data_IF_980221182804
#
_entry.id   IF_980221182804
#
_cell.length_a   1.000
_cell.length_b   1.000
_cell.length_c   1.000
_cell.angle_alpha   90.00
_cell.angle_beta   90.00
_cell.angle_gamma   90.00
#
_symmetry.space_group_name_H-M   'P 1'
#
loop_
_entity.id
_entity.type
_entity.pdbx_description
1 polymer ?
#
# COMPACT_ATOMS: atom_id res chain seq x y z
N UNK A 1 24.40 45.41 -11.53
CA UNK A 1 23.67 44.15 -12.16
C UNK A 1 24.97 43.58 -12.33
N UNK A 2 25.28 42.38 -11.47
CA UNK A 2 26.43 41.25 -11.89
C UNK A 2 25.28 40.11 -12.12
N UNK A 3 26.31 39.65 -13.38
CA UNK A 3 25.80 38.64 -14.06
C UNK A 3 26.09 36.88 -13.51
N UNK A 4 25.84 36.41 -12.20
CA UNK A 4 26.00 35.06 -12.26
C UNK A 4 25.99 33.80 -12.83
N UNK A 5 27.51 33.19 -13.45
CA UNK A 5 27.19 31.73 -14.75
C UNK A 5 27.17 31.21 -13.48
N UNK A 6 26.18 30.06 -13.98
CA UNK A 6 26.07 28.93 -13.43
C UNK A 6 27.34 27.74 -13.19
N UNK A 7 27.94 27.90 -11.94
CA UNK A 7 29.08 26.72 -12.24
C UNK A 7 28.46 25.16 -11.67
N UNK A 8 28.23 24.51 -13.01
CA UNK A 8 28.46 22.99 -13.20
C UNK A 8 28.96 22.05 -11.77
N UNK A 9 28.53 21.90 -11.13
CA UNK A 9 29.44 20.56 -10.65
C UNK A 9 28.93 19.23 -10.84
N UNK A 10 30.12 18.94 -11.80
CA UNK A 10 29.66 17.32 -11.92
C UNK A 10 30.50 16.55 -10.63
N UNK A 11 30.04 15.77 -9.70
CA UNK A 11 30.74 14.66 -9.19
C UNK A 11 30.73 13.54 -9.82
N UNK A 12 32.02 13.21 -10.12
CA UNK A 12 33.15 12.42 -10.57
C UNK A 12 32.94 10.85 -9.72
N UNK A 13 32.03 9.82 -9.91
CA UNK A 13 32.51 8.61 -8.68
C UNK A 13 32.75 7.68 -9.36
N UNK A 14 33.92 7.42 -8.78
CA UNK A 14 35.27 6.69 -9.27
C UNK A 14 34.72 5.35 -8.40
N UNK A 15 34.76 4.34 -9.50
CA UNK A 15 34.39 3.17 -8.81
C UNK A 15 35.33 2.47 -8.93
N UNK A 16 35.93 1.83 -7.32
CA UNK A 16 36.85 0.90 -7.12
C UNK A 16 36.52 -1.08 -7.98
N UNK A 17 36.87 -0.96 -8.74
CA UNK A 17 36.88 -2.77 -9.24
C UNK A 17 37.69 -3.69 -8.04
N UNK A 18 37.38 -4.10 -7.19
CA UNK A 18 38.59 -5.49 -6.80
C UNK A 18 37.94 -6.87 -7.21
N UNK A 19 38.47 -7.63 -7.63
CA UNK A 19 38.34 -8.94 -7.91
C UNK A 19 39.70 -9.77 -8.09
N UNK A 20 40.03 -11.12 -8.03
CA UNK A 20 41.33 -11.53 -7.55
C UNK A 20 41.86 -11.76 -6.04
N UNK A 21 42.20 -12.47 -5.75
CA UNK A 21 42.51 -13.94 -5.83
C UNK A 21 42.71 -15.40 -4.81
N UNK A 22 42.38 -16.21 -5.34
CA UNK A 22 42.71 -17.90 -4.99
C UNK A 22 44.17 -17.98 -4.27
N UNK A 23 44.13 -18.74 -3.49
CA UNK A 23 45.35 -19.40 -3.11
C UNK A 23 45.10 -20.55 -1.98
N UNK A 24 45.06 -21.84 -3.04
CA UNK A 24 45.23 -23.10 -2.32
C UNK A 24 46.47 -23.54 -1.52
N UNK A 25 46.97 -24.57 -0.43
CA UNK A 25 47.71 -25.06 0.02
C UNK A 25 46.84 -26.28 1.14
N UNK A 26 47.21 -27.32 0.72
CA UNK A 26 47.02 -29.07 0.67
C UNK A 26 48.04 -29.43 1.79
N UNK A 27 47.76 -30.46 2.83
CA UNK A 27 48.64 -31.47 3.17
C UNK A 27 49.62 -31.66 4.03
N UNK A 28 49.25 -32.49 5.05
CA UNK A 28 50.61 -33.40 5.52
C UNK A 28 48.96 -33.94 7.21
N UNK A 29 49.44 -35.89 6.70
CA UNK A 29 49.02 -36.39 7.27
C UNK A 29 49.48 -37.03 8.18
N UNK A 30 48.93 -37.68 9.60
CA UNK A 30 49.74 -38.67 10.43
C UNK A 30 49.11 -39.94 11.40
N UNK A 31 48.05 -40.82 10.91
CA UNK A 31 48.01 -41.95 11.81
C UNK A 31 47.74 -41.49 13.05
N UNK A 32 46.67 -42.67 13.92
CA UNK A 32 46.95 -43.36 15.30
C UNK A 32 45.91 -43.65 15.91
N UNK A 33 45.38 -44.72 15.45
CA UNK A 33 44.37 -45.80 16.46
C UNK A 33 43.76 -45.39 17.71
N UNK A 34 42.76 -45.76 18.04
CA UNK A 34 42.30 -47.30 18.31
C UNK A 34 41.26 -46.83 20.08
N UNK A 35 40.36 -47.05 20.31
CA UNK A 35 39.77 -47.55 21.74
C UNK A 35 38.19 -46.75 22.08
N UNK A 36 37.60 -47.96 22.14
CA UNK A 36 36.35 -48.40 22.58
C UNK A 36 35.86 -47.61 24.17
N UNK A 37 34.37 -47.56 24.01
CA UNK A 37 33.82 -46.71 25.51
C UNK A 37 31.89 -46.17 25.34
N UNK A 38 31.49 -47.32 25.75
CA UNK A 38 30.40 -47.03 25.62
C UNK A 38 29.84 -45.94 26.95
N UNK A 39 28.68 -45.62 26.55
CA UNK A 39 28.36 -44.95 27.53
C UNK A 39 27.02 -43.78 27.15
N UNK A 40 25.58 -44.18 27.56
CA UNK A 40 24.25 -43.41 27.45
C UNK A 40 24.08 -43.45 28.80
N UNK A 41 23.63 -41.78 29.33
CA UNK A 41 22.53 -41.60 29.80
C UNK A 41 22.03 -39.76 29.69
N UNK A 42 21.32 -39.49 29.84
CA UNK A 42 19.95 -40.17 30.51
C UNK A 42 18.72 -38.59 30.27
N UNK A 43 17.68 -38.74 30.28
CA UNK A 43 16.53 -38.02 29.84
C UNK A 43 16.56 -37.67 31.49
N UNK A 44 16.02 -36.50 31.76
CA UNK A 44 15.89 -35.71 33.20
C UNK A 44 14.35 -35.73 32.89
N UNK A 45 13.57 -36.30 33.55
CA UNK A 45 12.06 -36.03 34.14
C UNK A 45 12.60 -34.82 34.69
N UNK A 46 11.15 -34.13 35.10
CA UNK A 46 10.82 -33.20 36.58
C UNK A 46 9.71 -33.41 36.67
N UNK A 47 9.69 -33.85 38.43
CA UNK A 47 8.77 -34.24 38.66
C UNK A 47 8.09 -33.14 39.27
N UNK A 48 6.79 -34.07 39.64
CA UNK A 48 5.74 -33.27 40.43
C UNK A 48 5.93 -32.46 42.00
N UNK A 49 6.15 -31.20 42.01
CA UNK A 49 6.19 -30.86 43.15
C UNK A 49 4.71 -30.30 44.31
N UNK A 50 4.04 -30.18 45.06
CA UNK A 50 3.28 -30.26 46.11
C UNK A 50 3.25 -29.02 46.26
N UNK A 51 1.96 -28.36 46.16
CA UNK A 51 1.85 -26.75 46.54
C UNK A 51 2.10 -26.91 48.43
N UNK A 52 2.37 -25.45 48.80
CA UNK A 52 2.01 -25.36 50.25
C UNK A 52 2.14 -23.59 50.08
N UNK A 53 1.15 -22.84 50.72
CA UNK A 53 1.29 -21.34 51.27
C UNK A 53 1.99 -20.07 50.72
N UNK A 54 1.52 -19.34 50.31
CA UNK A 54 1.48 -18.47 50.09
C UNK A 54 0.70 -16.85 50.33
N UNK A 55 1.24 -16.28 51.40
CA UNK A 55 0.88 -15.15 52.20
C UNK A 55 0.57 -14.12 51.66
N UNK A 56 -0.64 -13.44 51.54
CA UNK A 56 -1.41 -12.73 51.02
C UNK A 56 -0.88 -11.14 50.94
N UNK A 57 -0.11 -11.13 49.84
CA UNK A 57 0.58 -9.48 49.48
C UNK A 57 -0.46 -8.61 49.03
N UNK A 58 -1.16 -7.61 49.80
CA UNK A 58 -2.48 -6.72 48.81
C UNK A 58 -1.25 -5.74 48.18
N UNK A 59 -2.07 -6.14 46.74
CA UNK A 59 -1.56 -5.06 46.01
C UNK A 59 -2.20 -3.83 45.97
N UNK A 60 -1.10 -2.47 45.29
CA UNK A 60 -1.61 -1.33 46.28
C UNK A 60 -2.30 -0.85 44.94
N UNK A 61 -3.87 -0.21 45.19
CA UNK A 61 -4.91 0.07 44.43
C UNK A 61 -4.28 1.25 42.99
N UNK A 62 -4.99 0.58 42.38
CA UNK A 62 -4.94 1.08 40.74
C UNK A 62 -5.30 2.91 41.04
N UNK A 63 -4.43 3.68 41.35
CA UNK A 63 -5.41 5.44 41.02
C UNK A 63 -6.18 5.37 39.49
N UNK A 64 -7.19 5.95 39.59
CA UNK A 64 -8.08 6.07 38.66
C UNK A 64 -7.24 7.52 37.77
N UNK A 65 -7.05 7.33 36.78
CA UNK A 65 -6.42 8.64 36.27
C UNK A 65 -7.94 9.36 35.66
N UNK A 66 -8.16 10.29 36.43
CA UNK A 66 -9.47 11.07 36.03
C UNK A 66 -9.17 11.67 34.75
N UNK A 67 -10.47 11.52 33.52
CA UNK A 67 -10.41 11.98 32.67
C UNK A 67 -10.26 13.82 32.23
N UNK A 68 -9.50 13.58 31.50
CA UNK A 68 -9.44 15.28 31.19
C UNK A 68 -10.50 15.92 30.71
N UNK A 69 -11.11 16.57 31.01
CA UNK A 69 -11.93 17.67 30.25
C UNK A 69 -12.02 17.61 28.87
N UNK A 70 -13.03 17.15 27.94
CA UNK A 70 -13.15 17.66 27.37
C UNK A 70 -12.90 19.16 26.14
N UNK A 71 -11.45 18.90 25.79
CA UNK A 71 -10.94 20.44 24.82
C UNK A 71 -12.35 21.17 23.69
N UNK A 72 -12.61 22.33 23.91
CA UNK A 72 -13.37 22.97 23.25
C UNK A 72 -13.26 22.35 21.65
N UNK A 73 -14.59 21.90 21.39
CA UNK A 73 -14.11 21.78 19.43
C UNK A 73 -13.54 22.65 18.91
N UNK A 74 -12.43 22.45 18.19
CA UNK A 74 -11.59 23.43 16.96
C UNK A 74 -12.87 23.56 16.25
N UNK A 75 -12.50 24.45 15.65
CA UNK A 75 -13.44 25.09 14.07
C UNK A 75 -12.80 23.64 13.24
N UNK A 76 -13.95 23.05 12.71
CA UNK A 76 -13.27 21.92 11.53
C UNK A 76 -13.17 22.21 10.59
N UNK A 77 -13.63 23.29 10.16
CA UNK A 77 -13.52 24.13 8.87
C UNK A 77 -12.29 24.41 8.20
N UNK A 78 -11.29 24.95 9.64
CA UNK A 78 -9.94 25.33 9.20
C UNK A 78 -8.66 24.01 8.39
N UNK A 79 -9.17 22.91 8.67
CA UNK A 79 -8.16 21.73 8.17
C UNK A 79 -9.08 21.10 6.81
N UNK A 80 -10.00 21.22 6.75
CA UNK A 80 -10.72 20.68 5.20
C UNK A 80 -10.06 22.09 4.38
N UNK A 81 -10.37 23.43 4.36
CA UNK A 81 -9.27 24.75 3.59
C UNK A 81 -8.02 24.27 3.37
N UNK A 82 -6.97 24.00 4.34
CA UNK A 82 -5.80 23.32 3.82
C UNK A 82 -5.60 22.46 3.31
N UNK A 83 -6.53 21.22 3.14
CA UNK A 83 -6.60 19.85 2.53
C UNK A 83 -7.20 20.42 0.96
N UNK A 84 -8.06 21.11 1.14
CA UNK A 84 -8.19 21.56 -0.47
C UNK A 84 -7.36 22.84 -1.38
N UNK A 85 -6.46 23.95 -0.55
CA UNK A 85 -4.94 24.26 -0.94
C UNK A 85 -4.11 23.41 -1.97
N UNK A 86 -3.87 22.00 -0.75
CA UNK A 86 -2.84 21.41 -0.91
C UNK A 86 -3.12 20.34 -2.08
N UNK A 87 -4.37 20.18 -1.92
CA UNK A 87 -5.16 19.41 -3.34
C UNK A 87 -4.90 19.90 -4.46
N UNK A 88 -5.08 21.13 -4.75
CA UNK A 88 -5.19 22.23 -5.98
C UNK A 88 -3.46 22.41 -6.33
N UNK A 89 -2.16 22.59 -5.51
CA UNK A 89 -1.25 21.99 -5.99
C UNK A 89 -0.73 20.93 -6.07
N UNK A 90 -1.18 19.71 -5.36
CA UNK A 90 -0.82 17.98 -5.85
C UNK A 90 -1.78 17.39 -6.96
N UNK A 91 -2.89 17.99 -7.17
CA UNK A 91 -3.55 17.48 -8.75
C UNK A 91 -3.72 19.35 -9.03
N UNK A 92 -2.86 19.08 -10.66
CA UNK A 92 -3.20 19.80 -11.19
C UNK A 92 -4.65 20.32 -11.77
N UNK A 93 -5.06 21.33 -11.93
CA UNK A 93 -6.51 21.43 -12.14
C UNK A 93 -6.96 21.20 -13.65
N UNK A 94 -6.68 20.13 -14.06
CA UNK A 94 -6.69 19.30 -15.52
C UNK A 94 -7.68 17.94 -14.44
N UNK A 95 -8.89 18.46 -15.24
CA UNK A 95 -9.94 16.98 -14.83
C UNK A 95 -9.26 16.18 -16.42
N UNK A 96 -8.65 15.06 -16.38
CA UNK A 96 -8.01 14.47 -17.40
C UNK A 96 -9.46 14.41 -18.18
N UNK A 97 -9.52 14.55 -19.05
CA UNK A 97 -10.40 14.61 -20.33
C UNK A 97 -10.65 13.10 -20.58
N UNK A 98 -11.66 12.21 -20.67
CA UNK A 98 -12.18 11.42 -20.68
C UNK A 98 -11.37 10.08 -21.34
N UNK A 99 -10.31 9.13 -20.53
CA UNK A 99 -9.32 8.41 -20.97
C UNK A 99 -9.98 6.68 -21.90
N UNK A 100 -9.60 7.42 -23.10
CA UNK A 100 -9.85 5.67 -23.97
C UNK A 100 -8.35 4.89 -23.05
N UNK A 101 -9.03 4.11 -22.81
CA UNK A 101 -7.87 2.84 -22.10
C UNK A 101 -8.28 2.01 -23.22
N UNK A 102 -6.48 1.73 -24.46
CA UNK A 102 -6.35 0.88 -25.06
C UNK A 102 -5.58 -0.82 -24.26
N UNK A 103 -5.12 -0.97 -25.63
CA UNK A 103 -4.01 -2.54 -24.87
C UNK A 103 -2.85 -1.82 -24.13
N UNK A 104 -2.32 -1.03 -24.59
CA UNK A 104 -0.76 -0.18 -24.47
C UNK A 104 -1.09 0.87 -22.62
N UNK A 105 -2.07 1.10 -22.42
CA UNK A 105 -2.70 2.12 -21.19
C UNK A 105 -2.29 1.02 -19.70
N UNK A 106 -1.48 1.80 -19.17
CA UNK A 106 -1.62 1.70 -18.07
C UNK A 106 -2.01 3.11 -16.59
N UNK A 107 -2.54 2.30 -15.56
CA UNK A 107 -3.28 2.73 -14.35
C UNK A 107 -2.06 1.92 -13.23
N UNK A 108 -1.57 3.10 -12.11
CA UNK A 108 -1.27 3.10 -11.28
C UNK A 108 -1.90 2.77 -9.78
N UNK A 109 -2.04 2.04 -8.84
CA UNK A 109 -2.67 2.11 -7.92
C UNK A 109 -1.73 2.34 -6.27
N UNK A 110 -1.55 2.95 -5.37
CA UNK A 110 -0.73 3.19 -4.33
C UNK A 110 -1.47 3.08 -2.88
N UNK A 111 -0.95 2.37 -2.15
CA UNK A 111 -1.36 2.17 -0.76
C UNK A 111 0.21 2.19 -0.45
N UNK A 112 -0.07 3.64 0.35
CA UNK A 112 1.51 4.16 0.44
C UNK A 112 2.20 2.95 1.94
N UNK A 113 1.22 2.95 2.53
CA UNK A 113 1.81 2.24 3.95
C UNK A 113 2.99 1.37 3.44
N UNK A 114 3.61 0.69 4.91
CA UNK A 114 4.26 -0.10 4.90
C UNK A 114 4.34 -1.48 4.69
N UNK A 115 3.41 -1.26 4.90
CA UNK A 115 2.44 -2.95 4.25
C UNK A 115 1.88 -2.47 3.33
N UNK A 116 1.49 -1.72 2.75
CA UNK A 116 0.77 -1.05 1.57
C UNK A 116 1.80 -2.03 0.33
N UNK A 117 1.28 -1.35 -0.73
CA UNK A 117 1.65 -2.23 -2.07
C UNK A 117 1.55 -0.67 -3.44
N UNK A 118 2.53 -1.35 -4.35
CA UNK A 118 2.27 -0.82 -6.02
C UNK A 118 1.20 -1.69 -6.57
N UNK A 119 0.02 -1.58 -7.19
CA UNK A 119 -0.40 -2.12 -7.98
C UNK A 119 -0.45 -1.36 -9.87
N UNK A 120 -0.44 -2.71 -10.64
CA UNK A 120 -0.40 -1.90 -11.86
C UNK A 120 -1.36 -3.06 -12.88
N UNK A 121 -2.36 -2.18 -13.20
CA UNK A 121 -3.49 -2.65 -13.81
C UNK A 121 -2.87 -1.95 -15.51
N UNK A 122 -2.71 -3.25 -16.99
CA UNK A 122 -2.29 -2.75 -18.11
C UNK A 122 -3.55 -2.79 -18.87
N UNK A 123 -3.89 -2.93 -19.97
CA UNK A 123 -5.16 -2.80 -21.23
C UNK A 123 -6.07 -2.01 -21.08
N UNK A 124 -6.89 -2.92 -22.00
CA UNK A 124 -8.31 -1.72 -22.05
C UNK A 124 -9.03 -2.78 -20.54
N UNK A 125 -10.18 -2.12 -20.55
CA UNK A 125 -11.40 -2.22 -19.69
C UNK A 125 -12.00 -3.87 -19.33
N UNK A 126 -12.20 -4.29 -21.05
CA UNK A 126 -12.19 -5.59 -21.08
C UNK A 126 -10.85 -6.90 -20.95
N UNK A 127 -9.86 -6.67 -21.28
CA UNK A 127 -8.74 -6.83 -21.11
C UNK A 127 -7.77 -6.78 -20.42
N UNK A 128 -7.93 -7.09 -19.37
CA UNK A 128 -7.16 -6.48 -18.08
C UNK A 128 -5.72 -7.22 -17.21
N UNK A 129 -5.06 -6.82 -17.53
CA UNK A 129 -3.49 -7.53 -16.85
C UNK A 129 -3.66 -6.91 -15.62
N UNK A 130 -3.30 -7.66 -14.52
CA UNK A 130 -3.13 -6.86 -13.21
C UNK A 130 -2.21 -7.87 -12.97
N UNK A 131 -1.18 -6.62 -11.46
CA UNK A 131 0.26 -7.00 -11.41
C UNK A 131 -0.04 -6.01 -9.92
N UNK A 132 0.64 -7.13 -8.54
CA UNK A 132 0.69 -6.12 -7.39
C UNK A 132 2.13 -6.69 -6.66
N UNK A 133 2.72 -5.40 -6.38
CA UNK A 133 4.29 -5.36 -5.50
C UNK A 133 4.12 -4.82 -4.34
N UNK A 134 4.52 -5.53 -3.52
CA UNK A 134 5.01 -5.27 -2.30
C UNK A 134 6.07 -3.63 -1.84
N UNK A 135 5.35 -2.52 -0.60
CA UNK A 135 6.30 -2.00 -0.70
C UNK A 135 8.03 -1.94 -0.48
N UNK A 136 8.67 -1.73 -0.84
CA UNK A 136 10.48 -1.83 -0.92
C UNK A 136 10.50 -0.90 0.42
N UNK A 137 11.01 -2.33 1.48
CA UNK A 137 11.27 -1.44 3.10
C UNK A 137 13.03 -2.02 3.55
N UNK A 138 13.28 -1.62 3.89
CA UNK A 138 14.36 -1.20 5.13
C UNK A 138 14.13 -1.19 6.75
N UNK A 139 15.23 -2.18 6.81
CA UNK A 139 14.86 -2.20 8.88
C UNK A 139 16.59 -1.39 8.96
N UNK A 140 15.98 -0.41 9.77
CA UNK A 140 16.80 0.90 10.55
C UNK A 140 16.63 0.97 11.69
N UNK A 141 17.87 1.05 12.13
CA UNK A 141 17.91 0.78 13.92
C UNK A 141 17.64 2.55 14.21
N UNK A 142 16.81 2.55 15.00
CA UNK A 142 16.29 4.37 15.53
C UNK A 142 16.30 4.08 16.93
N UNK A 143 17.43 4.49 17.30
CA UNK A 143 17.79 4.57 19.27
C UNK A 143 17.64 2.62 19.40
N UNK A 144 16.71 2.25 20.11
CA UNK A 144 17.30 0.82 20.98
C UNK A 144 16.19 0.12 19.94
N UNK A 145 15.57 0.33 19.11
CA UNK A 145 14.32 -0.41 18.35
C UNK A 145 14.86 -0.68 16.86
N UNK A 146 14.67 -1.91 16.35
CA UNK A 146 14.54 -1.76 14.55
C UNK A 146 13.25 -1.38 14.22
N UNK A 147 13.28 -0.24 13.09
CA UNK A 147 11.88 0.26 12.39
C UNK A 147 12.13 -0.15 11.52
N UNK A 148 10.67 -0.42 10.51
CA UNK A 148 10.65 -0.69 8.96
C UNK A 148 10.55 0.87 8.63
N UNK A 149 11.13 1.32 7.21
CA UNK A 149 11.51 2.15 6.73
C UNK A 149 11.34 2.24 5.30
N UNK A 150 10.51 2.54 4.54
CA UNK A 150 10.13 2.74 2.80
C UNK A 150 11.82 2.78 2.37
N UNK A 151 12.43 2.46 1.38
CA UNK A 151 13.33 2.14 0.88
C UNK A 151 12.69 3.33 -0.51
N UNK A 152 13.46 4.09 -0.74
CA UNK A 152 13.15 4.99 -1.84
C UNK A 152 13.67 4.67 -3.26
N UNK A 153 14.97 4.02 -2.73
CA UNK A 153 15.94 3.64 -3.74
C UNK A 153 15.40 2.54 -4.71
N UNK A 154 14.94 1.38 -4.05
CA UNK A 154 14.40 0.59 -4.57
C UNK A 154 12.80 0.42 -4.87
N UNK A 155 11.78 1.87 -4.60
CA UNK A 155 10.89 2.13 -4.78
C UNK A 155 11.03 2.90 -6.35
N UNK A 156 11.65 3.68 -6.76
CA UNK A 156 12.04 4.22 -8.19
C UNK A 156 12.55 3.39 -9.06
N UNK A 157 13.64 2.20 -8.39
CA UNK A 157 14.02 1.02 -9.41
C UNK A 157 12.54 0.54 -9.79
N UNK A 158 11.46 0.31 -8.76
CA UNK A 158 10.98 -1.15 -8.84
C UNK A 158 10.00 -0.04 -10.27
N UNK A 159 9.50 1.34 -10.10
CA UNK A 159 8.71 1.89 -10.90
C UNK A 159 9.10 2.40 -12.03
N UNK A 160 10.54 1.91 -11.97
CA UNK A 160 11.15 2.51 -13.81
C UNK A 160 11.02 1.23 -14.60
N UNK A 161 10.96 0.03 -13.85
CA UNK A 161 11.21 -1.39 -14.36
C UNK A 161 9.80 -1.85 -15.05
N UNK A 162 8.88 -1.21 -14.32
CA UNK A 162 7.53 -0.80 -14.86
C UNK A 162 7.24 -0.45 -16.53
N UNK A 163 8.08 0.70 -16.83
CA UNK A 163 8.42 1.33 -17.95
C UNK A 163 6.94 2.08 -18.14
N UNK A 164 6.42 2.81 -16.81
CA UNK A 164 5.34 3.36 -17.71
C UNK A 164 5.11 4.11 -18.68
N UNK A 165 4.09 4.01 -19.71
CA UNK A 165 4.09 5.61 -20.59
C UNK A 165 3.85 6.71 -19.98
N UNK A 166 3.89 7.82 -21.09
CA UNK A 166 3.80 8.93 -20.34
C UNK A 166 2.46 9.51 -19.67
N UNK A 167 1.13 8.90 -20.47
CA UNK A 167 0.07 9.20 -20.41
C UNK A 167 -0.57 8.06 -18.80
N UNK A 168 0.70 7.54 -18.32
CA UNK A 168 0.22 6.56 -16.73
C UNK A 168 -0.31 7.62 -15.70
N UNK A 169 -1.09 7.72 -15.32
CA UNK A 169 -1.49 7.64 -14.00
C UNK A 169 -1.61 7.38 -12.73
N UNK A 170 -0.88 7.14 -11.46
CA UNK A 170 -1.04 7.32 -10.62
C UNK A 170 -1.92 7.68 -9.09
N UNK A 171 -2.19 6.40 -8.90
CA UNK A 171 -3.53 6.91 -7.79
C UNK A 171 -2.76 6.52 -6.76
N UNK A 172 -2.84 7.40 -5.15
CA UNK A 172 -2.10 7.99 -3.97
C UNK A 172 -3.59 7.97 -3.13
N UNK A 173 -3.94 6.72 -2.18
CA UNK A 173 -4.26 7.04 -1.00
C UNK A 173 -3.78 7.80 -0.19
N UNK A 174 -4.67 9.13 0.21
CA UNK A 174 -3.99 9.98 0.99
C UNK A 174 -3.91 9.74 2.58
N UNK A 175 -3.21 10.03 3.29
CA UNK A 175 -3.65 9.66 4.28
C UNK A 175 -4.01 10.77 5.50
N UNK A 176 -4.94 9.86 6.34
CA UNK A 176 -6.01 10.83 7.11
C UNK A 176 -5.22 10.72 8.91
N UNK A 177 -4.50 11.55 9.02
CA UNK A 177 -4.35 11.69 10.65
C UNK A 177 -5.77 11.16 11.62
N UNK A 178 -5.58 10.58 12.28
CA UNK A 178 -6.92 9.78 13.15
C UNK A 178 -7.02 10.31 14.75
N UNK A 179 -7.32 11.16 15.00
CA UNK A 179 -6.94 11.42 16.63
C UNK A 179 -6.38 10.79 17.74
N UNK A 180 -7.06 9.41 17.62
CA UNK A 180 -6.65 8.33 18.14
C UNK A 180 -5.17 7.50 17.71
N UNK A 181 -4.95 7.88 17.11
CA UNK A 181 -3.88 7.45 16.68
C UNK A 181 -2.53 8.49 17.14
N UNK A 182 -1.56 7.31 17.24
CA UNK A 182 -0.25 7.75 18.17
C UNK A 182 0.64 8.44 17.51
N UNK A 183 1.34 9.30 18.28
CA UNK A 183 2.28 9.98 17.49
C UNK A 183 3.53 9.84 15.86
N UNK A 184 3.72 8.70 16.58
CA UNK A 184 4.47 7.92 15.24
C UNK A 184 3.57 7.21 14.21
N UNK A 185 2.74 6.87 14.23
CA UNK A 185 1.79 6.50 13.28
C UNK A 185 1.77 7.53 12.29
N UNK A 186 1.24 8.90 12.88
CA UNK A 186 0.91 10.11 11.97
C UNK A 186 2.11 10.43 11.29
N UNK A 187 3.42 10.02 12.16
CA UNK A 187 4.74 10.66 11.16
C UNK A 187 5.08 9.14 9.92
N UNK A 188 4.63 8.15 10.27
CA UNK A 188 4.84 7.26 9.49
C UNK A 188 4.28 7.23 8.23
N UNK A 189 2.88 7.49 8.21
CA UNK A 189 1.44 7.84 7.34
C UNK A 189 2.12 8.83 6.70
N UNK A 190 2.38 9.88 7.22
CA UNK A 190 3.17 11.10 6.44
C UNK A 190 4.40 11.04 5.61
N UNK A 191 5.26 10.38 5.98
CA UNK A 191 6.71 9.97 5.63
C UNK A 191 6.57 9.21 4.62
N UNK A 192 5.44 7.98 4.75
CA UNK A 192 5.09 7.08 3.71
C UNK A 192 4.78 7.55 1.99
N UNK A 193 3.27 8.69 2.91
CA UNK A 193 3.00 9.40 1.57
C UNK A 193 3.93 10.43 0.71
N UNK A 194 4.87 11.19 1.76
CA UNK A 194 5.30 12.62 1.11
C UNK A 194 7.27 11.58 0.52
N UNK A 195 7.18 9.99 0.42
CA UNK A 195 8.62 9.40 -0.32
C UNK A 195 7.70 8.63 -1.53
N UNK A 196 6.67 8.53 -1.25
CA UNK A 196 6.03 7.97 -2.64
C UNK A 196 5.65 9.04 -3.68
N UNK A 197 5.38 10.10 -3.13
CA UNK A 197 4.79 11.34 -3.88
C UNK A 197 6.21 12.04 -4.37
N UNK A 198 7.39 12.07 -3.67
CA UNK A 198 8.83 12.98 -4.31
C UNK A 198 9.52 11.99 -5.24
N UNK A 199 9.25 10.25 -5.18
CA UNK A 199 9.62 9.19 -6.20
C UNK A 199 9.03 9.10 -7.11
N UNK A 200 7.46 9.34 -7.06
CA UNK A 200 6.60 9.27 -8.70
C UNK A 200 6.84 10.96 -8.87
N UNK A 201 6.92 11.73 -8.68
CA UNK A 201 7.40 13.21 -9.16
C UNK A 201 8.10 13.43 -10.03
N UNK A 202 9.44 12.60 -9.24
CA UNK A 202 10.84 12.34 -9.60
C UNK A 202 10.57 11.69 -11.01
N UNK A 203 10.07 10.91 -11.25
CA UNK A 203 9.68 10.02 -12.22
C UNK A 203 9.06 10.90 -13.30
N UNK A 204 8.61 12.17 -13.04
CA UNK A 204 7.26 12.49 -13.84
C UNK A 204 6.56 11.83 -14.03
N UNK A 205 6.32 11.22 -13.10
CA UNK A 205 4.42 10.64 -13.23
C UNK A 205 3.28 11.73 -13.20
N UNK A 206 2.51 11.35 -13.97
CA UNK A 206 0.86 12.07 -13.26
C UNK A 206 0.20 11.20 -11.79
N UNK A 207 0.24 11.88 -10.68
CA UNK A 207 -0.07 11.03 -9.65
C UNK A 207 -1.29 12.00 -8.86
N UNK A 208 -1.87 11.62 -8.66
CA UNK A 208 -3.64 11.55 -8.05
C UNK A 208 -3.86 11.15 -7.01
N UNK A 209 -3.51 11.68 -5.46
CA UNK A 209 -4.11 11.72 -4.29
C UNK A 209 -5.75 11.54 -4.16
N UNK A 210 -5.55 10.59 -3.93
CA UNK A 210 -7.10 9.84 -3.59
C UNK A 210 -7.75 9.86 -1.67
N UNK A 211 -8.50 10.27 -1.80
CA UNK A 211 -9.36 10.47 -0.14
C UNK A 211 -9.35 9.04 0.20
N UNK A 212 -9.61 8.18 1.05
CA UNK A 212 -10.06 6.83 1.51
C UNK A 212 -11.06 6.67 1.73
N UNK A 213 -12.26 7.74 1.88
CA UNK A 213 -13.45 7.40 1.78
C UNK A 213 -14.35 7.90 0.73
N UNK A 214 -13.60 8.14 -0.19
CA UNK A 214 -13.63 8.26 -1.81
C UNK A 214 -14.22 7.04 -2.66
N UNK A 215 -12.44 6.05 -2.40
CA UNK A 215 -12.74 5.41 -3.21
C UNK A 215 -13.22 4.39 -2.91
N UNK A 216 -13.47 4.07 -1.24
CA UNK A 216 -14.14 2.89 -0.33
C UNK A 216 -15.30 3.08 -0.73
N UNK A 217 -15.83 4.43 -0.86
CA UNK A 217 -17.60 4.34 -1.34
C UNK A 217 -17.47 3.92 -2.40
N UNK A 218 -16.86 4.62 -3.39
CA UNK A 218 -17.12 3.88 -4.92
C UNK A 218 -17.49 2.47 -4.94
N UNK A 219 -16.26 2.03 -4.31
CA UNK A 219 -16.45 0.03 -4.60
C UNK A 219 -17.71 -0.71 -3.41
N UNK A 220 -17.91 0.39 -2.56
CA UNK A 220 -19.00 -0.03 -1.98
C UNK A 220 -18.31 -0.71 -0.23
N UNK A 221 -17.11 -0.56 -0.15
CA UNK A 221 -16.21 -0.51 1.28
C UNK A 221 -16.34 0.20 2.12
N UNK A 222 -17.65 0.94 2.27
CA UNK A 222 -17.76 2.33 3.15
C UNK A 222 -18.79 1.39 3.97
N UNK A 223 -19.01 1.41 5.34
CA UNK A 223 -19.75 1.63 6.44
C UNK A 223 -19.28 1.08 7.83
N UNK A 224 -20.21 0.78 8.54
CA UNK A 224 -19.86 0.15 9.67
C UNK A 224 -20.28 -1.37 9.56
N UNK A 225 -18.81 -2.28 10.34
CA UNK A 225 -18.83 -3.65 9.45
C UNK A 225 -18.13 -3.91 8.32
N UNK A 226 -17.53 -3.17 7.58
CA UNK A 226 -16.46 -3.14 6.78
C UNK A 226 -15.27 -3.15 7.48
N UNK A 227 -14.45 -4.49 6.53
CA UNK A 227 -12.89 -4.59 7.39
C UNK A 227 -12.04 -4.72 6.00
N UNK A 228 -10.81 -5.07 5.99
CA UNK A 228 -10.02 -5.49 5.82
C UNK A 228 -10.19 -6.78 5.17
N UNK A 229 -10.79 -7.34 5.17
CA UNK A 229 -10.82 -8.71 4.68
C UNK A 229 -11.93 -8.66 3.56
N UNK A 230 -13.43 -7.68 3.46
CA UNK A 230 -13.90 -7.33 2.29
C UNK A 230 -13.22 -6.29 1.20
N UNK A 231 -12.09 -5.54 1.53
CA UNK A 231 -11.02 -5.21 0.77
C UNK A 231 -10.94 -6.58 -0.33
N UNK A 232 -10.11 -7.37 0.27
CA UNK A 232 -9.32 -8.58 -0.26
C UNK A 232 -10.69 -9.29 -0.88
N UNK A 233 -11.60 -9.58 -0.73
CA UNK A 233 -12.77 -10.14 -1.22
C UNK A 233 -12.93 -9.36 -2.48
N UNK A 234 -13.29 -8.06 -2.24
CA UNK A 234 -13.76 -7.11 -3.96
C UNK A 234 -12.10 -7.50 -4.42
N UNK A 235 -10.90 -7.49 -4.27
CA UNK A 235 -10.17 -7.53 -5.10
C UNK A 235 -10.02 -8.64 -5.36
N UNK A 236 -10.32 -10.07 -5.06
CA UNK A 236 -10.51 -11.42 -5.56
C UNK A 236 -11.22 -11.29 -6.75
N UNK A 237 -12.37 -10.83 -6.24
CA UNK A 237 -13.53 -10.29 -7.49
C UNK A 237 -13.18 -10.04 -8.76
N UNK A 238 -12.66 -8.80 -8.53
CA UNK A 238 -12.08 -8.08 -9.42
C UNK A 238 -10.87 -8.15 -10.24
N UNK A 239 -10.25 -9.13 -9.67
CA UNK A 239 -8.40 -9.70 -10.40
C UNK A 239 -8.72 -11.22 -10.02
N UNK A 240 -9.66 -12.13 -10.38
CA UNK A 240 -9.67 -13.59 -10.14
C UNK A 240 -7.90 -13.97 -10.46
N UNK A 241 -7.03 -13.65 -11.55
CA UNK A 241 -5.93 -13.76 -11.50
C UNK A 241 -4.59 -14.12 -10.47
N UNK A 242 -5.08 -12.79 -9.22
CA UNK A 242 -4.47 -12.41 -8.47
C UNK A 242 -4.58 -13.72 -6.96
N UNK A 243 -5.46 -14.05 -7.06
CA UNK A 243 -5.90 -15.05 -5.96
C UNK A 243 -4.86 -15.76 -5.05
N UNK A 244 -4.13 -15.89 -5.69
CA UNK A 244 -2.86 -16.60 -4.90
C UNK A 244 -2.18 -15.74 -4.05
N UNK A 245 -2.04 -14.20 -4.36
CA UNK A 245 -1.16 -13.49 -4.39
C UNK A 245 -2.27 -12.30 -3.50
N UNK A 246 -3.90 -12.82 -3.06
CA UNK A 246 -4.54 -12.27 -1.77
C UNK A 246 -4.76 -13.08 -1.02
N UNK A 247 -4.24 -14.13 -0.82
CA UNK A 247 -4.72 -15.09 0.09
C UNK A 247 -4.76 -14.98 1.77
N UNK A 248 -3.81 -14.20 2.00
CA UNK A 248 -3.57 -14.13 3.85
C UNK A 248 -3.72 -12.67 4.16
N UNK A 249 -4.59 -12.78 5.12
CA UNK A 249 -4.67 -11.64 6.01
C UNK A 249 -3.49 -10.59 6.15
N UNK A 250 -2.54 -10.41 5.51
CA UNK A 250 -1.51 -9.07 5.64
C UNK A 250 -1.63 -9.02 4.25
N UNK A 251 -2.10 -9.58 3.30
CA UNK A 251 -2.16 -9.22 1.57
C UNK A 251 -3.41 -8.36 1.13
N UNK A 252 -3.71 -7.03 2.39
CA UNK A 252 -4.47 -6.04 2.50
C UNK A 252 -4.20 -4.64 1.92
N UNK A 253 -2.63 -4.50 1.99
CA UNK A 253 -2.34 -3.56 1.47
C UNK A 253 -2.26 -3.74 0.09
N UNK A 254 -1.74 -4.99 -0.80
CA UNK A 254 -2.07 -5.24 -2.09
C UNK A 254 -3.56 -5.14 -2.39
N UNK A 255 -4.66 -5.72 -1.93
CA UNK A 255 -6.05 -5.57 -2.13
C UNK A 255 -6.31 -4.00 -2.16
N UNK A 256 -6.40 -2.99 -1.03
CA UNK A 256 -6.10 -2.02 -1.14
C UNK A 256 -5.55 -1.08 -2.20
N UNK A 257 -4.27 -1.38 -3.10
CA UNK A 257 -3.61 -0.76 -4.20
C UNK A 257 -3.88 -1.25 -5.45
N UNK A 258 -4.67 -2.31 -5.26
CA UNK A 258 -5.74 -2.78 -6.50
C UNK A 258 -6.83 -2.09 -6.62
N UNK A 259 -7.50 -1.90 -5.67
CA UNK A 259 -9.03 -1.06 -5.74
C UNK A 259 -8.47 0.19 -6.04
N UNK A 260 -7.51 1.01 -5.53
CA UNK A 260 -7.28 2.52 -5.43
C UNK A 260 -7.30 2.73 -6.98
N UNK A 261 -6.21 1.60 -7.55
CA UNK A 261 -6.24 1.47 -9.20
C UNK A 261 -7.27 1.35 -9.67
N UNK A 262 -8.01 0.30 -9.57
CA UNK A 262 -9.45 0.19 -10.35
C UNK A 262 -10.63 1.81 -9.98
N UNK A 263 -10.47 2.34 -8.99
CA UNK A 263 -11.25 3.42 -8.44
C UNK A 263 -11.00 4.85 -9.43
N UNK A 264 -9.31 4.52 -9.71
CA UNK A 264 -8.95 5.63 -11.05
C UNK A 264 -9.22 5.90 -11.64
N UNK A 265 -9.24 4.22 -12.54
CA UNK A 265 -9.38 3.92 -13.98
C UNK A 265 -10.79 4.42 -13.78
N UNK A 266 -11.96 3.55 -13.39
CA UNK A 266 -13.13 4.35 -13.01
C UNK A 266 -13.32 5.52 -13.36
N UNK A 267 -12.74 6.41 -12.49
CA UNK A 267 -12.68 8.13 -12.77
C UNK A 267 -12.38 8.21 -14.29
N UNK A 268 -10.85 8.16 -14.88
CA UNK A 268 -10.85 8.44 -15.83
C UNK A 268 -11.37 7.82 -17.42
N UNK A 269 -12.21 7.15 -17.21
CA UNK A 269 -12.97 6.50 -18.00
C UNK A 269 -14.31 7.22 -18.03
N UNK A 270 -14.83 7.75 -16.80
CA UNK A 270 -16.02 8.92 -16.44
C UNK A 270 -17.55 8.21 -17.32
N UNK A 271 -17.72 6.97 -16.87
CA UNK A 271 -18.94 6.46 -16.93
C UNK A 271 -20.11 7.12 -16.21
N UNK A 272 -21.39 7.45 -16.71
CA UNK A 272 -22.80 7.13 -16.28
C UNK A 272 -23.21 6.31 -16.88
N UNK A 273 -23.56 4.72 -16.46
CA UNK A 273 -25.12 5.19 -16.27
C UNK A 273 -25.52 3.97 -14.91
N UNK A 274 -25.87 3.98 -13.90
CA UNK A 274 -26.69 3.15 -12.74
C UNK A 274 -28.18 3.34 -12.61
N UNK A 275 -28.39 2.37 -13.94
CA UNK A 275 -30.21 2.14 -14.07
C UNK A 275 -30.25 0.70 -14.23
N UNK A 276 -30.40 -0.45 -13.27
CA UNK A 276 -31.10 -1.77 -13.52
C UNK A 276 -32.27 -1.47 -12.28
N UNK A 277 -33.46 -1.40 -13.16
CA UNK A 277 -34.31 -2.06 -12.21
C UNK A 277 -35.22 -3.00 -13.70
N UNK A 278 -35.62 -3.50 -13.91
CA UNK A 278 -35.35 -5.38 -14.48
C UNK A 278 -36.29 -5.18 -15.59
N UNK A 279 -35.68 -6.48 -16.11
CA UNK A 279 -36.59 -6.88 -17.35
C UNK A 279 -38.00 -7.53 -16.04
N UNK A 280 -38.75 -6.92 -16.97
CA UNK A 280 -40.38 -7.73 -16.11
C UNK A 280 -40.61 -8.00 -17.59
N UNK A 281 -40.78 -9.11 -17.74
CA UNK A 281 -41.30 -10.21 -18.59
C UNK A 281 -42.42 -10.50 -18.43
N UNK A 282 -43.73 -10.08 -19.20
CA UNK A 282 -45.15 -10.24 -19.68
C UNK A 282 -46.34 -9.33 -19.24
N UNK A 283 -46.46 -8.97 -20.40
CA UNK A 283 -47.94 -9.08 -20.75
C UNK A 283 -48.37 -8.11 -22.25
N UNK A 284 -48.23 -8.90 -23.14
CA UNK A 284 -49.53 -8.93 -24.55
C UNK A 284 -49.89 -7.73 -25.21
N UNK A 285 -49.81 -7.79 -26.27
CA UNK A 285 -50.30 -6.60 -27.15
C UNK A 285 -51.78 -6.45 -27.88
N UNK A 286 -51.71 -5.28 -27.92
CA UNK A 286 -52.99 -4.84 -28.62
C UNK A 286 -52.31 -3.55 -29.89
N UNK A 287 -52.55 -4.07 -30.75
CA UNK A 287 -53.53 -2.96 -31.90
C UNK A 287 -53.17 -1.67 -31.82
N UNK A 288 -53.01 -1.20 -33.08
CA UNK A 288 -53.49 -0.08 -33.96
C UNK A 288 -52.85 -0.49 -35.28
N UNK A 289 -53.50 0.13 -36.14
CA UNK A 289 -53.73 0.35 -37.64
C UNK A 289 -53.97 0.98 -37.78
N UNK A 290 -54.35 2.14 -37.83
CA UNK A 290 -54.45 3.53 -39.03
C UNK A 290 -53.61 4.55 -38.87
N UNK A 291 -53.14 5.37 -39.80
CA UNK A 291 -53.47 5.96 -40.50
C UNK A 291 -52.48 6.88 -41.64
N UNK A 292 -52.44 6.27 -43.09
CA UNK A 292 -52.21 7.00 -44.36
C UNK A 292 -53.49 7.36 -44.52
N UNK A 293 -54.00 8.55 -45.00
CA UNK A 293 -54.65 9.93 -45.48
C UNK A 293 -53.98 10.46 -46.09
N UNK A 294 -53.79 10.60 -47.63
CA UNK A 294 -53.93 11.91 -48.47
C UNK A 294 -52.54 12.13 -48.30
#
# INVERSE_FOLDING_TARGET
MPTLHPRSYLCQATVVDSAAEEQVMEDASGTGCGGGGTAVPRKKQRAKGRADDAVSAKRPGRKVKEKPAALPAHDSGAGDEVNEELDSFLIPNTSPAPVVFGPASMVLGVDPDIGGALAVLRGSVEETHAQVLDVPILHVKIGATMRRRHDPGAMAAMVRELQPPPETVVYIEQPRPFPLDGKQGWYSAGYGFGVWMGVLHALQLQVVPVHPANWKRALGLAGRGVTKDDSRELAVRTFPSLLKELKRKKDHGRAEALLIAQHGRMLAANLKPLQRVPPDTDSAPAEDKALILA
#
